data_IF_116325724456
#
_entry.id   IF_116325724456
#
_cell.length_a   1.000
_cell.length_b   1.000
_cell.length_c   1.000
_cell.angle_alpha   90.00
_cell.angle_beta   90.00
_cell.angle_gamma   90.00
#
_symmetry.space_group_name_H-M   'P 1'
#
loop_
_entity.id
_entity.type
_entity.pdbx_description
1 polymer ?
#
# COMPACT_ATOMS: atom_id res chain seq x y z
N UNK A 1 -7.00 -6.95 -5.52
CA UNK A 1 -5.89 -6.39 -6.08
C UNK A 1 -4.32 -6.96 -7.10
N UNK A 2 -4.07 -6.09 -8.04
CA UNK A 2 -3.00 -6.77 -9.00
C UNK A 2 -1.76 -6.19 -8.65
N UNK A 3 -0.36 -6.62 -8.82
CA UNK A 3 0.79 -5.48 -8.84
C UNK A 3 2.13 -6.26 -9.63
N UNK A 4 2.66 -5.39 -10.11
CA UNK A 4 3.55 -5.61 -10.42
C UNK A 4 5.37 -4.95 -9.95
N UNK A 5 6.27 -5.39 -9.00
CA UNK A 5 6.77 -4.24 -8.52
C UNK A 5 7.92 -3.36 -9.08
N UNK A 6 7.74 -2.33 -8.48
CA UNK A 6 7.70 -1.04 -9.34
C UNK A 6 7.76 -0.41 -10.43
N UNK A 7 6.25 -1.06 -11.07
CA UNK A 7 5.72 -1.16 -12.44
C UNK A 7 4.22 -0.30 -12.51
N UNK A 8 3.13 -1.32 -12.05
CA UNK A 8 2.24 -0.72 -12.32
C UNK A 8 1.16 -1.50 -10.71
N UNK A 9 0.49 -0.78 -9.82
CA UNK A 9 -0.96 -1.55 -9.09
C UNK A 9 -2.12 -1.63 -9.82
N UNK A 10 -3.09 -2.18 -9.44
CA UNK A 10 -4.38 -2.06 -9.61
C UNK A 10 -5.21 -2.46 -8.91
N UNK A 11 -6.05 -1.53 -7.76
CA UNK A 11 -6.87 -2.13 -6.91
C UNK A 11 -8.37 -1.71 -7.64
N UNK A 12 -9.16 -2.69 -7.20
CA UNK A 12 -10.54 -2.75 -8.13
C UNK A 12 -11.41 -3.17 -6.54
N UNK A 13 -12.64 -2.56 -6.89
CA UNK A 13 -13.97 -2.96 -6.10
C UNK A 13 -15.64 -3.05 -7.03
N UNK A 14 -15.88 -4.29 -6.77
CA UNK A 14 -17.23 -4.16 -7.46
C UNK A 14 -18.66 -4.73 -6.11
N UNK A 15 -18.94 -3.41 -5.80
CA UNK A 15 -20.02 -3.65 -4.93
C UNK A 15 -21.51 -3.75 -6.21
N UNK A 16 -22.69 -4.63 -5.73
CA UNK A 16 -24.15 -4.14 -6.38
C UNK A 16 -24.09 -4.21 -8.19
N UNK A 17 -23.27 -4.35 -8.38
CA UNK A 17 -22.72 -4.46 -9.96
C UNK A 17 -22.26 -3.34 -10.53
N UNK A 18 -22.18 -2.40 -9.35
CA UNK A 18 -21.46 -1.04 -9.48
C UNK A 18 -19.57 -1.47 -9.67
N UNK A 19 -19.16 -0.69 -10.07
CA UNK A 19 -17.33 -1.17 -9.98
C UNK A 19 -16.72 0.23 -9.62
N UNK A 20 -15.71 0.16 -9.37
CA UNK A 20 -14.42 1.23 -8.81
C UNK A 20 -13.21 0.47 -8.99
N UNK A 21 -11.96 1.31 -9.92
CA UNK A 21 -11.00 0.85 -9.80
C UNK A 21 -9.85 2.25 -9.74
N UNK A 22 -8.92 1.72 -9.69
CA UNK A 22 -7.48 2.64 -9.64
C UNK A 22 -6.25 1.88 -9.98
N UNK A 23 -5.94 2.38 -10.93
CA UNK A 23 -4.72 1.84 -11.71
C UNK A 23 -3.73 3.11 -11.70
N UNK A 24 -2.72 2.49 -10.78
CA UNK A 24 -1.49 3.73 -11.09
C UNK A 24 0.37 3.03 -11.46
N UNK A 25 0.50 3.53 -12.50
CA UNK A 25 1.86 3.35 -13.15
C UNK A 25 3.15 4.72 -12.15
N UNK A 26 4.39 4.04 -12.78
CA UNK A 26 5.69 5.25 -11.91
C UNK A 26 4.61 6.66 -12.19
N UNK A 27 4.86 6.83 -13.55
CA UNK A 27 4.49 8.60 -14.18
C UNK A 27 3.09 8.57 -14.00
N UNK A 28 2.13 7.74 -14.38
CA UNK A 28 0.61 7.98 -14.46
C UNK A 28 -0.15 7.31 -13.85
N UNK A 29 -1.68 8.05 -13.57
CA UNK A 29 -2.65 7.37 -13.03
C UNK A 29 -4.41 7.47 -13.16
N UNK A 30 -4.83 6.63 -13.30
CA UNK A 30 -6.03 6.47 -13.53
C UNK A 30 -7.19 6.23 -12.60
N UNK A 31 -7.74 6.61 -12.65
CA UNK A 31 -9.46 6.35 -11.12
C UNK A 31 -10.43 5.74 -12.04
N UNK A 32 -11.50 5.00 -11.63
CA UNK A 32 -13.19 5.41 -12.18
C UNK A 32 -13.51 4.91 -11.03
N UNK A 33 -15.09 5.55 -10.55
CA UNK A 33 -15.74 5.49 -9.41
C UNK A 33 -17.38 5.51 -10.35
N UNK A 34 -17.98 4.16 -10.59
CA UNK A 34 -19.54 4.07 -10.82
C UNK A 34 -19.88 4.57 -9.72
N UNK A 35 -19.51 4.65 -8.50
CA UNK A 35 -20.52 5.19 -6.88
C UNK A 35 -20.83 6.28 -7.32
N UNK A 36 -19.33 7.18 -8.00
CA UNK A 36 -19.34 8.69 -7.84
C UNK A 36 -20.44 9.78 -9.05
N UNK A 37 -20.78 7.68 -9.70
CA UNK A 37 -21.19 9.03 -11.07
C UNK A 37 -19.96 8.96 -12.08
N UNK A 38 -18.94 8.49 -12.59
CA UNK A 38 -18.42 8.48 -13.27
C UNK A 38 -18.60 7.52 -14.55
N UNK A 39 -19.01 8.25 -15.91
CA UNK A 39 -18.87 7.52 -16.88
C UNK A 39 -17.57 6.96 -18.10
N UNK A 40 -15.89 7.43 -17.90
CA UNK A 40 -15.52 6.93 -17.91
C UNK A 40 -14.19 7.36 -16.86
N UNK A 41 -12.99 6.30 -17.32
CA UNK A 41 -11.77 6.64 -15.93
C UNK A 41 -11.10 8.14 -16.71
N UNK A 42 -10.92 8.76 -15.60
CA UNK A 42 -10.11 9.56 -15.15
C UNK A 42 -8.80 9.91 -15.16
N UNK A 43 -7.90 10.67 -15.44
CA UNK A 43 -6.42 10.91 -15.03
C UNK A 43 -6.42 11.07 -13.59
N UNK A 44 -5.39 10.38 -13.05
CA UNK A 44 -5.06 11.17 -11.73
C UNK A 44 -4.45 12.45 -11.13
N UNK A 45 -4.54 12.84 -10.74
CA UNK A 45 -3.54 14.20 -10.33
C UNK A 45 -2.10 14.23 -10.15
N UNK A 46 -1.38 15.01 -10.59
CA UNK A 46 0.13 14.43 -10.04
C UNK A 46 0.62 14.32 -8.80
N UNK A 47 -0.42 14.97 -7.64
CA UNK A 47 -0.28 14.54 -6.38
C UNK A 47 -0.39 13.58 -5.86
N UNK A 48 -1.57 12.73 -6.34
CA UNK A 48 -2.84 11.57 -6.52
C UNK A 48 -1.55 10.12 -6.35
N UNK A 49 -0.90 10.74 -7.97
CA UNK A 49 0.15 9.50 -8.69
C UNK A 49 1.45 9.26 -7.10
N UNK A 50 1.68 10.55 -6.90
CA UNK A 50 2.52 11.04 -6.15
C UNK A 50 2.38 10.35 -4.79
N UNK A 51 1.50 10.29 -4.25
CA UNK A 51 1.19 9.70 -2.95
C UNK A 51 0.63 8.34 -3.05
N UNK A 52 0.90 7.63 -4.27
CA UNK A 52 0.26 6.26 -4.53
C UNK A 52 1.71 5.90 -4.74
N UNK A 53 3.04 6.25 -5.30
CA UNK A 53 4.11 5.74 -6.14
C UNK A 53 4.86 5.04 -5.06
N UNK A 54 5.17 4.63 -3.48
CA UNK A 54 5.40 4.17 -2.57
C UNK A 54 4.34 2.83 -2.68
N UNK A 55 3.46 2.47 -2.63
CA UNK A 55 2.53 1.35 -2.62
C UNK A 55 3.01 0.41 -3.85
N UNK A 56 3.75 1.08 -5.23
CA UNK A 56 4.74 0.15 -5.95
C UNK A 56 6.06 -0.62 -5.64
N UNK A 57 6.35 -0.07 -4.66
CA UNK A 57 7.18 -1.45 -3.80
C UNK A 57 6.95 -2.33 -2.93
N UNK A 58 6.26 -3.72 -3.56
CA UNK A 58 6.40 -4.92 -3.26
C UNK A 58 6.82 -5.46 -2.11
N UNK A 59 8.72 -4.90 -2.24
CA UNK A 59 9.73 -5.02 -0.89
C UNK A 59 9.38 -4.37 0.45
N UNK A 60 8.69 -2.82 0.77
CA UNK A 60 8.33 -2.22 1.56
C UNK A 60 9.46 -1.17 1.32
N UNK A 61 9.08 -0.47 2.76
CA UNK A 61 10.30 0.51 2.35
C UNK A 61 11.55 0.44 3.43
N UNK A 62 11.81 -0.43 4.06
CA UNK A 62 12.88 -0.81 5.03
C UNK A 62 13.93 -1.78 4.54
N UNK A 63 13.44 -2.84 3.13
CA UNK A 63 14.24 -3.26 2.38
C UNK A 63 14.89 -2.30 1.42
N UNK A 64 16.42 -2.75 1.58
CA UNK A 64 17.50 -1.17 0.97
C UNK A 64 17.08 0.24 1.26
N UNK A 65 16.54 0.32 1.90
CA UNK A 65 15.94 1.92 2.96
C UNK A 65 17.17 2.91 2.20
N UNK A 66 18.54 2.77 2.16
CA UNK A 66 19.28 3.99 1.66
C UNK A 66 19.81 4.07 0.38
N UNK A 67 19.38 2.98 -0.42
CA UNK A 67 19.60 3.14 -1.70
C UNK A 67 18.13 3.59 -2.35
N UNK A 68 17.15 3.20 -1.80
CA UNK A 68 16.07 4.31 -2.15
C UNK A 68 16.20 5.42 -1.76
N UNK A 69 16.89 6.32 -0.67
CA UNK A 69 17.28 7.57 -0.28
C UNK A 69 16.37 7.70 0.83
N UNK A 70 15.64 6.60 1.72
CA UNK A 70 14.94 6.75 2.88
C UNK A 70 16.19 6.70 4.17
N UNK A 71 15.88 7.29 5.15
CA UNK A 71 16.48 7.32 6.43
C UNK A 71 15.76 6.49 7.42
N UNK A 72 16.29 5.73 8.44
CA UNK A 72 15.86 4.31 9.35
C UNK A 72 16.19 5.04 10.84
N UNK A 73 15.55 5.37 12.13
CA UNK A 73 16.16 5.81 13.16
C UNK A 73 15.20 4.76 14.45
N UNK A 74 15.64 3.80 15.06
CA UNK A 74 15.64 3.15 15.74
C UNK A 74 14.66 4.35 17.24
N UNK A 75 13.37 3.86 17.49
CA UNK A 75 12.84 4.89 18.83
C UNK A 75 13.33 3.89 20.09
N UNK A 76 12.48 4.53 20.93
CA UNK A 76 11.74 3.57 22.37
C UNK A 76 10.87 2.55 21.81
N UNK A 77 10.55 1.75 22.57
CA UNK A 77 9.58 0.62 22.41
C UNK A 77 8.57 1.67 22.81
N UNK A 78 7.11 1.16 21.86
CA UNK A 78 6.06 1.76 22.03
C UNK A 78 5.20 0.45 22.61
N UNK A 79 3.78 0.58 23.75
CA UNK A 79 2.78 -0.34 23.52
C UNK A 79 1.50 -0.32 22.85
N UNK A 80 1.46 -1.32 22.22
CA UNK A 80 0.43 -0.99 20.56
C UNK A 80 -0.60 -2.56 21.27
N UNK A 81 -1.62 -2.36 22.04
CA UNK A 81 -2.22 -3.10 22.18
C UNK A 81 -2.11 -4.63 23.16
N UNK A 82 -1.23 -4.11 23.77
CA UNK A 82 -0.66 -5.09 25.42
C UNK A 82 1.11 -5.27 24.63
N UNK A 83 1.44 -5.23 23.20
CA UNK A 83 2.61 -5.73 22.70
C UNK A 83 3.66 -4.50 22.95
N UNK A 84 5.09 -4.78 23.69
CA UNK A 84 6.46 -4.07 24.19
C UNK A 84 6.64 -3.83 22.39
N UNK A 85 5.62 -2.88 21.33
CA UNK A 85 6.47 -3.36 20.19
C UNK A 85 7.81 -2.25 19.63
N UNK A 86 8.68 -2.94 18.89
CA UNK A 86 9.71 -2.05 18.49
C UNK A 86 9.50 -1.24 17.86
N UNK A 87 9.55 0.00 17.74
CA UNK A 87 9.64 1.08 17.44
C UNK A 87 10.81 1.81 16.11
N UNK A 88 10.43 1.64 15.14
CA UNK A 88 11.35 1.89 14.00
C UNK A 88 10.60 3.15 12.78
N UNK A 89 11.28 4.76 12.73
CA UNK A 89 11.02 5.85 12.22
C UNK A 89 11.25 5.46 10.90
N UNK A 90 11.04 5.83 9.97
CA UNK A 90 11.38 6.05 8.46
C UNK A 90 10.85 7.19 7.72
N UNK A 91 11.73 7.78 7.48
CA UNK A 91 11.65 9.14 6.53
C UNK A 91 12.22 8.50 5.06
N UNK A 92 11.19 8.93 4.10
CA UNK A 92 10.60 8.51 2.85
C UNK A 92 11.39 9.67 2.01
N UNK A 93 11.91 9.41 0.82
CA UNK A 93 12.65 10.63 -0.06
C UNK A 93 11.56 10.86 -0.36
N UNK A 94 10.22 10.46 -0.09
CA UNK A 94 8.66 11.44 -0.51
C UNK A 94 8.55 12.51 0.38
N UNK A 95 8.85 12.66 0.93
CA UNK A 95 8.35 13.34 2.36
C UNK A 95 7.52 13.17 3.18
N UNK A 96 7.02 11.63 2.59
CA UNK A 96 6.68 10.83 4.25
C UNK A 96 7.26 10.56 5.53
N UNK A 97 6.47 10.62 6.59
CA UNK A 97 7.54 9.97 7.28
C UNK A 97 6.18 8.42 7.89
N UNK A 98 7.00 7.72 8.35
CA UNK A 98 6.37 6.26 8.13
C UNK A 98 6.61 5.81 10.05
N UNK A 99 5.90 5.23 10.98
CA UNK A 99 6.39 4.71 12.27
C UNK A 99 6.05 3.22 12.22
N UNK A 100 6.96 2.42 12.01
CA UNK A 100 6.55 0.94 12.08
C UNK A 100 6.45 0.20 13.35
N UNK A 101 5.68 -0.23 14.11
CA UNK A 101 5.62 -0.93 14.95
C UNK A 101 5.47 -2.45 15.34
N UNK A 102 7.18 -3.24 15.17
CA UNK A 102 7.25 -4.63 15.14
C UNK A 102 7.06 -5.12 16.27
N UNK A 103 6.47 -6.94 16.18
CA UNK A 103 6.31 -7.03 16.86
C UNK A 103 7.98 -8.14 17.48
N UNK A 104 8.31 -7.98 18.87
CA UNK A 104 9.48 -8.66 19.01
C UNK A 104 10.08 -10.03 19.09
N UNK A 105 9.00 -10.73 18.58
CA UNK A 105 8.99 -12.14 18.65
C UNK A 105 8.94 -12.24 17.78
N UNK A 106 7.97 -12.25 16.62
CA UNK A 106 8.35 -12.65 15.56
C UNK A 106 8.71 -11.36 14.00
N UNK A 107 8.77 -10.53 14.92
CA UNK A 107 9.55 -9.66 13.63
C UNK A 107 8.37 -8.74 12.55
N UNK A 108 7.23 -9.32 13.13
CA UNK A 108 5.73 -8.87 11.78
C UNK A 108 5.88 -6.88 12.42
N UNK A 109 5.66 -6.43 11.18
CA UNK A 109 4.97 -4.88 11.61
C UNK A 109 3.53 -5.08 11.68
N UNK A 110 2.80 -4.88 13.00
CA UNK A 110 1.66 -5.13 13.48
C UNK A 110 1.00 -4.01 13.50
N UNK A 111 1.58 -2.61 13.62
CA UNK A 111 1.25 -1.47 13.05
C UNK A 111 1.90 -0.40 12.01
N UNK A 112 1.13 0.22 11.56
CA UNK A 112 2.57 1.54 10.64
C UNK A 112 1.51 2.77 10.52
N UNK A 113 2.44 3.96 10.85
CA UNK A 113 1.50 4.99 11.26
C UNK A 113 2.05 5.66 10.00
N UNK A 114 1.47 6.31 9.12
CA UNK A 114 2.31 7.01 8.33
C UNK A 114 1.58 8.49 8.42
N UNK A 115 2.51 9.76 8.37
CA UNK A 115 2.42 10.68 8.61
C UNK A 115 2.59 11.74 7.21
N UNK A 116 2.42 12.77 6.54
CA UNK A 116 2.43 13.26 5.38
C UNK A 116 1.55 14.91 5.13
N UNK A 117 1.53 15.06 4.28
CA UNK A 117 1.25 16.37 3.43
C UNK A 117 0.47 16.26 2.19
N UNK A 118 -1.14 16.35 1.86
CA UNK A 118 -1.49 16.09 1.18
C UNK A 118 -2.56 17.64 0.86
N UNK A 119 -2.51 18.08 -0.30
CA UNK A 119 -3.22 19.49 -0.32
C UNK A 119 -3.13 20.13 0.12
N UNK A 120 -1.64 20.65 0.60
CA UNK A 120 -1.17 21.94 1.52
C UNK A 120 -1.46 21.19 3.27
N UNK A 121 -2.35 20.33 3.39
CA UNK A 121 -3.21 19.40 4.75
C UNK A 121 -1.99 18.59 5.06
N UNK A 122 -1.35 18.44 6.58
CA UNK A 122 -1.17 17.38 7.12
C UNK A 122 -2.07 16.44 7.35
N UNK A 123 -1.64 15.14 7.04
CA UNK A 123 -2.55 13.59 7.70
C UNK A 123 -1.77 13.07 8.78
N UNK A 124 -2.57 12.32 9.51
CA UNK A 124 -1.88 10.77 10.14
C UNK A 124 -3.19 9.68 9.52
N UNK A 125 -2.17 8.78 8.85
CA UNK A 125 -3.26 7.41 8.94
C UNK A 125 -2.27 6.06 9.45
N UNK A 126 -3.07 5.53 10.02
CA UNK A 126 -3.19 4.53 10.88
C UNK A 126 -3.33 3.20 10.28
N UNK A 127 -2.43 2.32 10.23
CA UNK A 127 -3.13 0.64 9.40
C UNK A 127 -2.49 -0.17 10.98
N UNK A 128 -3.42 -1.33 10.52
CA UNK A 128 -2.79 -2.35 11.70
C UNK A 128 -2.67 -3.77 10.78
N UNK A 129 -2.24 -4.46 11.17
CA UNK A 129 -2.21 -6.14 10.14
C UNK A 129 -2.10 -6.72 10.83
N UNK A 130 -2.79 -7.75 10.73
CA UNK A 130 -3.26 -8.90 11.54
C UNK A 130 -3.47 -9.94 10.95
N UNK A 131 -3.49 -11.64 10.93
CA UNK A 131 -4.01 -12.53 10.58
C UNK A 131 -3.00 -13.02 9.60
N UNK A 132 -1.68 -13.31 9.91
CA UNK A 132 -0.31 -13.26 9.64
C UNK A 132 -0.17 -14.67 9.21
N UNK A 133 0.02 -15.07 7.27
CA UNK A 133 -0.41 -16.61 7.11
C UNK A 133 0.36 -17.14 6.40
N UNK A 134 0.76 -17.80 5.88
CA UNK A 134 1.89 -18.40 4.56
C UNK A 134 1.34 -18.31 3.38
N UNK A 135 1.88 -17.83 2.50
CA UNK A 135 1.46 -18.33 0.99
C UNK A 135 1.70 -19.26 0.61
N UNK A 136 1.24 -19.67 -0.65
CA UNK A 136 1.57 -21.44 -1.32
C UNK A 136 3.41 -21.22 -1.25
N UNK A 137 4.01 -20.55 -1.25
CA UNK A 137 5.70 -19.98 -1.63
C UNK A 137 5.95 -20.22 -0.31
N UNK A 138 5.31 -20.17 0.93
CA UNK A 138 6.41 -19.82 1.70
C UNK A 138 6.64 -18.64 2.62
N UNK A 139 5.84 -17.45 1.68
CA UNK A 139 6.24 -15.72 2.75
C UNK A 139 5.23 -15.57 3.53
N UNK A 140 5.00 -15.75 4.60
CA UNK A 140 4.26 -14.92 5.41
C UNK A 140 3.81 -13.07 5.15
N UNK A 141 2.58 -13.47 5.03
CA UNK A 141 1.88 -12.08 4.93
C UNK A 141 0.62 -11.80 6.06
N UNK A 142 0.42 -10.07 6.32
CA UNK A 142 -1.43 -10.40 6.55
C UNK A 142 -2.12 -10.64 5.32
N UNK A 143 -3.00 -11.27 6.38
CA UNK A 143 -4.40 -11.27 5.68
C UNK A 143 -5.96 -10.68 5.83
N UNK A 144 -5.12 -10.09 6.97
CA UNK A 144 -5.57 -8.47 7.18
C UNK A 144 -5.02 -7.05 7.33
N UNK A 145 -5.50 -6.20 7.02
CA UNK A 145 -4.49 -4.74 6.66
C UNK A 145 -5.61 -3.97 6.77
N UNK A 146 -5.97 -3.18 8.21
CA UNK A 146 -7.03 -2.45 8.42
C UNK A 146 -8.03 -2.87 8.50
N UNK A 147 -8.95 -2.30 7.53
CA UNK A 147 -10.45 -2.89 7.67
C UNK A 147 -10.66 -3.86 6.17
N UNK A 148 -9.50 -4.13 5.68
CA UNK A 148 -9.56 -5.37 4.34
C UNK A 148 -9.23 -6.25 4.53
N UNK A 149 -9.99 -7.74 4.58
CA UNK A 149 -9.53 -8.99 4.59
C UNK A 149 -9.49 -9.83 3.48
N UNK A 150 -8.55 -10.02 3.25
CA UNK A 150 -7.82 -11.27 2.22
C UNK A 150 -7.89 -12.65 2.20
N UNK A 151 -8.82 -13.45 1.42
CA UNK A 151 -9.10 -14.85 1.20
C UNK A 151 -7.77 -15.30 0.74
N UNK A 152 -7.42 -14.92 -0.53
CA UNK A 152 -5.91 -15.19 -1.11
C UNK A 152 -5.17 -14.37 -1.75
N UNK A 153 -3.83 -14.64 -1.44
CA UNK A 153 -2.98 -13.91 -2.04
C UNK A 153 -1.85 -14.92 -2.76
N UNK A 154 -1.90 -14.36 -3.85
CA UNK A 154 -0.31 -15.05 -4.68
C UNK A 154 0.65 -13.71 -4.92
N UNK A 155 1.58 -14.97 -4.99
CA UNK A 155 3.00 -14.28 -5.34
C UNK A 155 3.81 -14.65 -6.40
N UNK A 156 4.46 -13.86 -7.28
CA UNK A 156 5.02 -14.65 -8.21
C UNK A 156 4.27 -15.23 -9.30
N UNK A 157 3.11 -15.26 -9.28
CA UNK A 157 2.19 -15.68 -10.37
C UNK A 157 2.42 -14.56 -11.61
N UNK A 158 2.26 -15.43 -12.92
CA UNK A 158 1.92 -14.46 -14.11
C UNK A 158 0.92 -13.94 -14.02
N UNK A 159 0.70 -12.38 -14.31
CA UNK A 159 -0.23 -12.04 -14.50
C UNK A 159 -0.86 -11.02 -16.01
N UNK A 160 -1.88 -11.27 -17.09
CA UNK A 160 -2.40 -10.91 -17.74
C UNK A 160 -1.72 -9.04 -18.00
N UNK A 161 -1.24 -8.56 -18.19
CA UNK A 161 -0.92 -7.74 -18.65
C UNK A 161 -2.41 -6.76 -18.91
N UNK A 162 -2.81 -7.42 -19.87
CA UNK A 162 -4.34 -6.87 -19.76
C UNK A 162 -5.31 -6.18 -18.89
N UNK A 163 -4.98 -6.91 -17.92
CA UNK A 163 -5.77 -6.06 -16.47
C UNK A 163 -5.64 -4.81 -16.13
N UNK A 164 -4.25 -4.11 -16.76
CA UNK A 164 -3.65 -2.71 -16.34
C UNK A 164 -4.29 -1.72 -17.49
N UNK A 165 -4.90 -2.55 -18.51
CA UNK A 165 -5.54 -1.67 -19.57
C UNK A 165 -6.47 -1.01 -19.65
N UNK A 166 -6.92 0.25 -19.64
CA UNK A 166 -7.99 1.33 -19.52
C UNK A 166 -9.04 0.90 -20.68
N UNK A 167 -10.31 0.33 -19.92
CA UNK A 167 -11.08 -0.01 -20.49
C UNK A 167 -12.11 1.64 -21.12
N UNK A 168 -11.85 2.30 -21.97
CA UNK A 168 -12.30 3.20 -22.65
C UNK A 168 -13.91 2.45 -23.60
N UNK A 169 -15.02 3.36 -22.54
CA UNK A 169 -16.33 3.24 -23.08
C UNK A 169 -16.05 3.19 -24.41
N UNK A 170 -17.01 2.41 -25.09
CA UNK A 170 -17.27 2.70 -26.48
C UNK A 170 -18.59 3.66 -26.26
#
# INVERSE_FOLDING_TARGET
>A
TYQIHDKVSKSELTFNGLQQYQIIYRDSGFVFSAFQGMTAPERMTPEDIKQGQDGLDLQGVLVDYAKKGHSVELLEPEDVDGVDAIQVKVNLNTGKTQFYFIDPDNYYPIRIKTKGISNGQEYTNVTDYYNFKATSNGIILPHTIGNLSFDNIEINVPIDQKIFEIKRSK
#
